data_IF_400967646398
#
_entry.id   IF_400967646398
#
_cell.length_a   1.000
_cell.length_b   1.000
_cell.length_c   1.000
_cell.angle_alpha   90.00
_cell.angle_beta   90.00
_cell.angle_gamma   90.00
#
_symmetry.space_group_name_H-M   'P 1'
#
loop_
_entity.id
_entity.type
_entity.pdbx_description
1 polymer ?
#
# COMPACT_ATOMS: atom_id res chain seq x y z
N UNK A 1 -1.28 -4.26 12.71
CA UNK A 1 -2.31 -3.45 12.54
C UNK A 1 -2.85 -4.60 11.21
N UNK A 2 -3.83 -4.55 11.10
CA UNK A 2 -4.57 -5.22 10.65
C UNK A 2 -4.78 -3.87 8.80
N UNK A 3 -5.69 -4.45 8.08
CA UNK A 3 -5.64 -3.68 6.44
C UNK A 3 -6.79 -2.54 7.10
N UNK A 4 -7.94 -2.34 7.87
CA UNK A 4 -8.66 -1.42 8.21
C UNK A 4 -8.26 -0.40 8.99
N UNK A 5 -6.88 -1.12 10.09
CA UNK A 5 -5.77 0.01 10.58
C UNK A 5 -5.21 0.67 9.61
N UNK A 6 -4.49 0.25 9.10
CA UNK A 6 -3.80 0.90 7.77
C UNK A 6 -4.01 2.07 7.16
N UNK A 7 -5.45 1.34 6.15
CA UNK A 7 -6.46 2.67 5.57
C UNK A 7 -7.01 3.83 6.77
N UNK A 8 -7.30 3.18 8.13
CA UNK A 8 -7.08 4.31 8.81
C UNK A 8 -6.19 5.43 9.08
N UNK A 9 -5.28 4.73 9.52
CA UNK A 9 -3.45 5.33 9.62
C UNK A 9 -2.99 6.52 8.30
N UNK A 10 -3.31 5.97 7.27
CA UNK A 10 -2.84 6.51 6.06
C UNK A 10 -3.53 8.19 5.40
N UNK A 11 -5.22 7.67 5.88
CA UNK A 11 -6.43 8.83 6.23
C UNK A 11 -5.90 9.54 7.31
N UNK A 12 -5.57 9.67 8.26
CA UNK A 12 -5.13 10.53 9.31
C UNK A 12 -3.70 11.26 8.99
N UNK A 13 -2.68 10.61 8.26
CA UNK A 13 -1.28 10.95 7.77
C UNK A 13 -1.77 11.81 6.34
N UNK A 14 -2.77 12.08 5.73
CA UNK A 14 -3.05 12.63 4.50
C UNK A 14 -3.54 13.64 4.60
N UNK A 15 -3.34 14.17 6.49
CA UNK A 15 -3.98 15.70 6.54
C UNK A 15 -2.40 16.31 6.52
N UNK A 16 -0.90 15.65 6.36
CA UNK A 16 -0.07 15.95 6.07
C UNK A 16 0.20 16.39 4.42
N UNK A 17 0.50 17.42 4.39
CA UNK A 17 0.88 17.83 3.19
C UNK A 17 1.97 17.27 2.00
N UNK A 18 2.85 16.98 2.86
CA UNK A 18 4.44 16.09 2.95
C UNK A 18 3.87 14.80 2.55
N UNK A 19 3.26 14.23 3.05
CA UNK A 19 2.55 13.06 2.89
C UNK A 19 2.06 12.67 2.06
N UNK A 20 1.02 13.55 1.74
CA UNK A 20 -0.10 13.23 0.85
C UNK A 20 0.51 13.52 -0.76
N UNK A 21 1.47 14.22 -0.66
CA UNK A 21 1.86 14.47 -2.22
C UNK A 21 2.50 13.16 -2.16
N UNK A 22 3.60 12.68 -1.51
CA UNK A 22 4.30 11.95 -1.72
C UNK A 22 3.42 10.36 -1.96
N UNK A 23 2.25 10.42 -1.00
CA UNK A 23 1.67 9.01 -1.34
C UNK A 23 0.35 9.06 -2.58
N UNK A 24 0.32 10.17 -2.74
CA UNK A 24 -0.43 10.29 -4.05
C UNK A 24 0.52 9.73 -5.34
N UNK A 25 2.30 10.27 -5.36
CA UNK A 25 2.46 10.01 -6.51
C UNK A 25 2.93 8.71 -6.50
N UNK A 26 2.73 7.61 -5.23
CA UNK A 26 3.38 6.39 -5.54
C UNK A 26 2.13 5.55 -5.69
N UNK A 27 0.75 6.36 -5.06
CA UNK A 27 -0.01 6.04 -5.77
C UNK A 27 -0.73 5.68 -6.98
N UNK A 28 -0.14 6.68 -7.64
CA UNK A 28 -0.63 7.24 -9.18
C UNK A 28 0.83 5.86 -9.58
N UNK A 29 2.27 5.75 -9.44
CA UNK A 29 2.94 4.82 -9.89
C UNK A 29 2.59 3.66 -9.58
N UNK A 30 1.64 3.02 -8.50
CA UNK A 30 1.37 1.94 -8.62
C UNK A 30 -0.06 1.93 -9.76
N UNK A 31 -0.84 2.58 -10.24
CA UNK A 31 -2.07 2.79 -11.06
C UNK A 31 -1.08 2.82 -12.61
N UNK A 32 -0.28 2.97 -12.79
CA UNK A 32 0.36 2.71 -14.04
C UNK A 32 0.65 1.40 -14.32
N UNK A 33 0.33 0.27 -13.53
CA UNK A 33 1.14 -1.00 -13.30
C UNK A 33 -0.64 -1.71 -13.84
N UNK A 34 -0.29 -2.23 -14.56
CA UNK A 34 -1.80 -3.04 -15.60
C UNK A 34 -2.23 -3.97 -14.40
N UNK A 35 -3.31 -4.29 -13.93
CA UNK A 35 -4.05 -5.18 -13.42
C UNK A 35 -3.73 -5.44 -11.76
N UNK A 36 -2.81 -4.21 -11.03
CA UNK A 36 -2.22 -4.32 -10.20
C UNK A 36 -3.39 -4.08 -9.00
N UNK A 37 -4.33 -3.08 -9.30
CA UNK A 37 -5.15 -2.38 -8.69
C UNK A 37 -6.18 -3.95 -8.03
N UNK A 38 -6.34 -4.40 -9.11
CA UNK A 38 -7.19 -5.74 -8.69
C UNK A 38 -6.54 -6.60 -7.80
N UNK A 39 -5.03 -6.86 -7.84
CA UNK A 39 -3.97 -7.58 -7.35
C UNK A 39 -3.94 -6.96 -5.38
N UNK A 40 -4.19 -6.06 -5.62
CA UNK A 40 -4.30 -4.87 -4.30
C UNK A 40 -5.22 -5.02 -3.56
N UNK A 41 -6.45 -5.26 -4.06
CA UNK A 41 -7.51 -5.36 -3.52
C UNK A 41 -7.56 -7.18 -2.97
N UNK A 42 -7.59 -7.47 -3.21
CA UNK A 42 -7.59 -9.12 -3.70
C UNK A 42 -6.37 -9.20 -2.17
N UNK A 43 -5.07 -8.51 -2.42
CA UNK A 43 -4.49 -8.51 -1.00
C UNK A 43 -5.27 -8.25 0.30
N UNK A 44 -5.77 -7.06 0.23
CA UNK A 44 -6.28 -6.03 1.30
C UNK A 44 -7.10 -6.69 1.91
N UNK A 45 -7.61 -7.66 1.44
CA UNK A 45 -8.85 -8.75 1.88
C UNK A 45 -8.32 -9.96 2.72
N UNK A 46 -7.24 -10.28 2.43
CA UNK A 46 -6.68 -11.16 3.56
C UNK A 46 -6.32 -10.87 4.74
N UNK A 47 -7.42 -11.77 5.39
CA UNK A 47 -7.34 -11.10 6.73
C UNK A 47 -5.83 -11.64 7.75
N UNK A 48 -5.09 -12.85 7.23
CA UNK A 48 -3.65 -13.54 7.53
C UNK A 48 -2.50 -12.69 7.21
N UNK A 49 -1.99 -12.20 7.90
CA UNK A 49 -0.90 -11.30 7.85
C UNK A 49 0.31 -12.39 7.39
N UNK A 50 0.61 -13.67 7.80
CA UNK A 50 1.81 -14.45 6.77
C UNK A 50 0.99 -14.34 5.14
N UNK A 51 0.34 -14.84 4.68
CA UNK A 51 -0.39 -15.02 3.54
C UNK A 51 -0.67 -13.55 2.85
N UNK A 52 -1.08 -12.77 3.74
CA UNK A 52 -0.76 -10.77 2.95
C UNK A 52 0.61 -10.87 2.58
N UNK A 53 1.31 -11.12 3.37
CA UNK A 53 3.16 -10.71 3.20
C UNK A 53 3.21 -11.86 1.90
N UNK A 54 3.26 -12.70 1.77
CA UNK A 54 3.27 -13.36 0.78
C UNK A 54 2.65 -13.48 -0.47
N UNK A 55 1.28 -12.60 -0.76
CA UNK A 55 0.75 -12.20 -1.31
C UNK A 55 1.71 -10.92 -2.05
N UNK A 56 2.34 -10.17 -1.26
CA UNK A 56 3.41 -8.56 -1.31
C UNK A 56 4.15 -8.98 -2.22
N UNK A 57 4.40 -10.09 -1.59
CA UNK A 57 6.14 -11.12 -2.20
C UNK A 57 5.98 -11.14 -3.89
N UNK A 58 4.72 -11.77 -4.30
CA UNK A 58 4.01 -12.20 -5.74
C UNK A 58 4.09 -10.86 -6.44
N UNK A 59 3.89 -9.72 -5.81
CA UNK A 59 3.69 -8.75 -6.43
C UNK A 59 4.96 -8.43 -7.74
N UNK A 60 4.82 -7.81 -8.75
CA UNK A 60 5.81 -7.63 -9.61
C UNK A 60 6.97 -6.47 -8.73
N UNK A 61 8.24 -6.44 -8.95
CA UNK A 61 9.25 -5.90 -8.04
C UNK A 61 9.11 -4.51 -7.82
N UNK A 62 7.99 -3.40 -9.07
CA UNK A 62 7.98 -2.13 -8.88
C UNK A 62 6.50 -1.61 -7.90
N UNK A 63 5.85 -2.62 -7.81
CA UNK A 63 4.41 -2.07 -6.75
C UNK A 63 5.26 -3.12 -6.02
N UNK A 64 5.92 -3.80 -5.28
CA UNK A 64 6.14 -4.75 -3.83
C UNK A 64 6.74 -2.89 -3.09
N UNK A 65 8.06 -2.52 -4.11
CA UNK A 65 8.84 -1.57 -3.67
C UNK A 65 7.82 -0.22 -3.38
N UNK A 66 6.66 0.23 -3.89
CA UNK A 66 5.47 0.93 -3.67
C UNK A 66 5.26 0.78 -2.47
N UNK A 67 4.58 -0.11 -2.38
CA UNK A 67 3.91 -0.89 -1.15
C UNK A 67 4.70 -0.76 0.13
N UNK A 68 5.53 -1.02 -0.09
CA UNK A 68 7.01 -0.92 1.23
C UNK A 68 7.33 0.29 1.49
N UNK A 69 7.17 1.08 0.70
CA UNK A 69 7.59 2.84 0.80
C UNK A 69 6.20 3.45 1.44
N UNK A 70 5.34 3.17 0.98
CA UNK A 70 3.77 3.29 1.88
C UNK A 70 4.29 2.92 3.12
N UNK A 71 4.67 1.93 3.23
CA UNK A 71 4.37 0.97 4.51
C UNK A 71 5.30 1.78 5.47
N UNK A 72 6.38 2.05 5.13
CA UNK A 72 7.76 2.90 5.94
C UNK A 72 7.06 4.34 6.19
N UNK A 73 6.44 5.06 5.33
CA UNK A 73 5.91 5.88 5.64
C UNK A 73 4.80 6.59 6.34
N UNK A 74 4.18 5.43 6.82
CA UNK A 74 2.46 5.34 7.47
C UNK A 74 3.37 4.60 9.02
N UNK A 75 4.74 3.83 9.10
CA UNK A 75 5.44 3.45 10.30
C UNK A 75 6.39 4.17 10.83
N UNK A 76 6.53 5.35 10.07
CA UNK A 76 7.38 6.74 10.75
C UNK A 76 6.74 7.55 11.35
#
# INVERSE_FOLDING_TARGET
MNGYELIMKIKSNMKDPVFAEKFNRLVAELNTIPGLQQEVMKIAQINDDKKRNKAIDRLPSKARNIVQEVFKMVNN
#
